data_IF_894380297930
#
_entry.id   IF_894380297930
#
_cell.length_a   1.000
_cell.length_b   1.000
_cell.length_c   1.000
_cell.angle_alpha   90.00
_cell.angle_beta   90.00
_cell.angle_gamma   90.00
#
_symmetry.space_group_name_H-M   'P 1'
#
loop_
_entity.id
_entity.type
_entity.pdbx_description
1 polymer ?
#
# COMPACT_ATOMS: atom_id res chain seq x y z
N UNK A 1 9.21 18.03 13.32
CA UNK A 1 8.34 18.95 11.88
C UNK A 1 8.47 18.46 10.48
N UNK A 2 10.04 17.82 10.17
CA UNK A 2 10.38 17.49 8.82
C UNK A 2 9.46 15.80 8.60
N UNK A 3 9.64 15.11 9.53
CA UNK A 3 8.93 13.61 9.62
C UNK A 3 7.31 13.73 8.92
N UNK A 4 7.04 14.72 10.09
CA UNK A 4 5.02 14.86 9.73
C UNK A 4 5.08 15.41 8.34
N UNK A 5 5.70 16.29 8.29
CA UNK A 5 5.15 17.12 6.79
C UNK A 5 5.79 16.05 5.61
N UNK A 6 6.69 15.05 6.18
CA UNK A 6 7.10 14.24 4.36
C UNK A 6 5.83 12.94 4.58
N UNK A 7 5.76 12.78 5.58
CA UNK A 7 4.29 11.08 5.64
C UNK A 7 3.08 11.55 5.56
N UNK A 8 2.89 13.59 5.94
CA UNK A 8 1.62 13.60 5.08
C UNK A 8 1.48 14.23 3.24
N UNK A 9 2.70 14.28 3.19
CA UNK A 9 2.83 14.44 1.31
C UNK A 9 2.99 13.26 0.84
N UNK A 10 3.38 12.21 2.03
CA UNK A 10 3.56 10.47 1.47
C UNK A 10 1.79 9.75 0.96
N UNK A 11 1.15 9.93 1.94
CA UNK A 11 -0.16 10.23 2.09
C UNK A 11 -0.77 10.29 0.84
N UNK A 12 -0.48 12.00 0.08
CA UNK A 12 -1.16 12.42 -1.12
C UNK A 12 -0.54 11.59 -2.02
N UNK A 13 1.23 11.52 -1.91
CA UNK A 13 1.89 10.78 -3.50
C UNK A 13 1.41 9.28 -3.19
N UNK A 14 0.95 8.46 -2.27
CA UNK A 14 0.28 7.06 -2.05
C UNK A 14 -0.66 7.12 -3.11
N UNK A 15 -1.62 7.98 -2.97
CA UNK A 15 -3.03 8.00 -3.33
C UNK A 15 -3.01 8.24 -5.16
N UNK A 16 -1.93 9.23 -5.35
CA UNK A 16 -1.58 9.85 -6.33
C UNK A 16 -0.89 8.42 -7.44
N UNK A 17 -0.04 7.91 -6.84
CA UNK A 17 0.32 6.57 -7.10
C UNK A 17 -0.28 5.35 -7.76
N UNK A 18 -1.31 5.22 -6.67
CA UNK A 18 -2.29 3.96 -7.10
C UNK A 18 -3.24 4.57 -7.82
N UNK A 19 -3.58 5.97 -8.32
CA UNK A 19 -4.53 6.14 -9.11
C UNK A 19 -3.88 5.78 -10.75
N UNK A 20 -2.33 6.49 -10.69
CA UNK A 20 -1.59 6.00 -11.81
C UNK A 20 -1.42 5.03 -12.14
N UNK A 21 -1.36 3.77 -11.42
CA UNK A 21 -1.28 2.69 -11.30
C UNK A 21 -2.26 1.50 -11.58
N UNK A 22 -3.50 1.98 -11.30
CA UNK A 22 -4.53 1.16 -11.27
C UNK A 22 -5.31 1.34 -13.03
N UNK A 23 -4.60 2.46 -13.86
CA UNK A 23 -5.02 2.58 -14.98
C UNK A 23 -3.82 2.32 -15.87
N UNK A 24 -2.97 2.34 -15.73
CA UNK A 24 -1.60 2.23 -16.56
C UNK A 24 -1.79 0.93 -17.15
N UNK A 25 -1.47 -0.17 -16.41
CA UNK A 25 -2.05 -1.15 -17.41
C UNK A 25 -2.73 -1.57 -18.62
N UNK A 26 -3.98 -1.32 -18.02
CA UNK A 26 -5.10 -1.05 -18.87
C UNK A 26 -5.25 -0.19 -20.04
N UNK A 27 -4.28 1.49 -19.55
CA UNK A 27 -4.00 2.18 -20.84
C UNK A 27 -2.62 1.27 -21.87
N UNK A 28 -1.91 1.18 -21.05
CA UNK A 28 -0.66 0.84 -21.92
C UNK A 28 -0.36 -1.01 -22.84
N UNK A 29 -1.08 -1.75 -22.34
CA UNK A 29 -1.29 -3.12 -22.61
C UNK A 29 0.16 -3.74 -22.53
N UNK A 30 0.86 -2.98 -22.06
CA UNK A 30 3.03 -3.53 -21.46
C UNK A 30 2.54 -4.45 -20.78
N UNK A 31 3.48 -5.73 -21.05
CA UNK A 31 3.38 -6.95 -20.35
C UNK A 31 4.06 -6.58 -18.52
N UNK A 32 4.71 -5.67 -19.20
CA UNK A 32 6.00 -5.12 -17.91
C UNK A 32 5.43 -4.77 -16.53
N UNK A 33 4.10 -3.86 -16.82
CA UNK A 33 2.99 -2.80 -16.16
C UNK A 33 1.91 -4.22 -15.75
N UNK A 34 2.16 -5.22 -15.94
CA UNK A 34 1.36 -6.21 -15.34
C UNK A 34 1.53 -6.79 -14.21
N UNK A 35 2.60 -6.47 -13.86
CA UNK A 35 3.13 -6.87 -12.08
C UNK A 35 2.53 -5.69 -11.64
N UNK A 36 2.76 -4.01 -11.72
CA UNK A 36 2.64 -3.05 -10.87
C UNK A 36 0.84 -2.81 -10.79
N UNK A 37 0.64 -2.74 -11.74
CA UNK A 37 -0.36 -1.65 -12.14
C UNK A 37 -1.74 -3.23 -12.10
N UNK A 38 -2.74 -2.69 -12.24
CA UNK A 38 -4.61 -3.65 -12.03
C UNK A 38 -4.64 -4.42 -13.38
N UNK A 39 -5.00 -5.43 -13.15
CA UNK A 39 -5.45 -5.99 -14.44
C UNK A 39 -6.83 -6.24 -14.38
N UNK A 40 -7.44 -6.26 -13.05
CA UNK A 40 -8.78 -5.99 -13.45
C UNK A 40 -9.32 -5.75 -12.01
N UNK A 41 -10.79 -5.19 -11.87
CA UNK A 41 -11.17 -4.61 -10.93
C UNK A 41 -11.27 -4.84 -9.12
N UNK A 42 -10.80 -6.56 -9.04
CA UNK A 42 -10.89 -7.00 -8.07
C UNK A 42 -10.40 -6.50 -6.97
N UNK A 43 -10.37 -6.69 -5.76
CA UNK A 43 -9.72 -6.21 -4.33
C UNK A 43 -8.50 -6.97 -4.13
N UNK A 44 -8.02 -7.72 -4.49
CA UNK A 44 -7.12 -8.20 -4.68
C UNK A 44 -5.88 -7.66 -5.64
N UNK A 45 -6.41 -7.07 -6.99
CA UNK A 45 -5.29 -6.46 -8.26
C UNK A 45 -5.43 -5.06 -6.77
N UNK A 46 -6.70 -4.42 -6.14
CA UNK A 46 -6.47 -3.48 -5.66
C UNK A 46 -5.92 -2.93 -4.26
N UNK A 47 -5.33 -4.29 -3.81
CA UNK A 47 -4.13 -4.70 -2.73
C UNK A 47 -2.66 -4.48 -2.97
N UNK A 48 -3.07 -5.22 -4.28
CA UNK A 48 -1.54 -5.22 -4.90
C UNK A 48 -0.82 -3.60 -5.47
N UNK A 49 -1.79 -2.77 -6.16
CA UNK A 49 -1.84 -1.71 -6.46
C UNK A 49 -0.95 -0.72 -5.81
N UNK A 50 -1.93 -0.75 -4.41
CA UNK A 50 -1.85 0.04 -3.36
C UNK A 50 -0.41 -0.07 -2.69
N UNK A 51 -0.17 -1.51 -2.08
CA UNK A 51 1.45 -1.63 -2.53
C UNK A 51 2.27 -0.82 -2.93
N UNK A 52 2.10 -1.59 -3.93
CA UNK A 52 3.76 -0.99 -5.15
C UNK A 52 3.72 0.73 -5.17
N UNK A 53 2.67 1.38 -5.25
CA UNK A 53 2.28 2.52 -4.61
C UNK A 53 3.20 3.27 -3.28
N UNK A 54 2.98 2.39 -2.56
CA UNK A 54 3.77 2.68 -0.82
C UNK A 54 5.36 1.95 -1.24
N UNK A 55 5.31 1.69 -2.18
CA UNK A 55 7.33 1.03 -1.99
C UNK A 55 7.66 2.39 -3.06
N UNK A 56 6.98 2.45 -3.91
CA UNK A 56 7.17 4.06 -4.70
C UNK A 56 7.91 4.86 -4.17
N UNK A 57 7.07 5.38 -2.82
CA UNK A 57 7.12 5.97 -1.72
C UNK A 57 8.32 6.11 -0.70
N UNK A 58 8.55 4.88 -0.36
CA UNK A 58 9.47 3.98 0.59
C UNK A 58 10.90 4.32 0.05
N UNK A 59 10.76 4.08 -1.65
CA UNK A 59 12.24 4.92 -2.31
C UNK A 59 12.37 5.92 -2.36
N UNK A 60 10.94 6.86 -2.48
CA UNK A 60 11.69 8.07 -2.70
C UNK A 60 11.74 9.01 -1.54
N UNK A 61 11.27 8.25 -0.19
CA UNK A 61 11.61 8.57 1.09
C UNK A 61 13.04 8.47 1.77
N UNK A 62 13.52 7.28 1.23
CA UNK A 62 15.24 6.78 1.04
C UNK A 62 16.00 7.91 0.41
N UNK A 63 15.68 8.32 -0.85
CA UNK A 63 16.35 8.84 -1.74
C UNK A 63 16.65 10.18 -1.19
N UNK A 64 15.57 10.72 -0.43
CA UNK A 64 15.32 12.28 0.45
C UNK A 64 16.29 12.31 2.16
N UNK A 65 16.62 10.68 2.29
CA UNK A 65 17.21 10.52 3.14
C UNK A 65 15.95 11.43 4.41
N UNK A 66 14.97 11.77 4.85
CA UNK A 66 14.51 12.13 5.63
C UNK A 66 14.39 11.61 6.85
N UNK A 67 14.46 10.81 7.29
CA UNK A 67 14.54 10.09 8.20
C UNK A 67 14.86 8.63 8.41
N UNK A 68 16.68 7.96 7.77
CA UNK A 68 16.59 6.68 7.78
C UNK A 68 17.18 6.30 8.98
N UNK A 69 16.45 6.06 10.40
CA UNK A 69 17.04 5.52 11.67
C UNK A 69 16.57 3.63 11.82
N UNK A 70 17.16 3.24 12.74
CA UNK A 70 16.90 1.78 12.50
C UNK A 70 15.37 0.85 12.67
N UNK A 71 14.38 2.20 12.86
CA UNK A 71 13.43 1.56 12.85
C UNK A 71 12.60 2.15 11.30
N UNK A 72 13.15 2.33 10.79
CA UNK A 72 12.60 2.63 9.77
C UNK A 72 12.02 1.60 8.66
N UNK A 73 12.51 0.60 8.42
CA UNK A 73 11.95 -0.83 7.89
C UNK A 73 10.96 -1.14 8.82
N UNK A 74 11.09 -1.02 9.91
CA UNK A 74 10.11 -1.95 10.73
C UNK A 74 8.93 -0.64 10.67
N UNK A 75 8.88 0.47 10.69
CA UNK A 75 7.88 1.21 10.88
C UNK A 75 6.85 0.93 9.17
N UNK A 76 7.81 1.13 8.12
CA UNK A 76 7.41 0.60 6.81
C UNK A 76 6.40 -1.25 6.48
N UNK A 77 7.21 -1.91 7.73
CA UNK A 77 6.99 -2.91 7.09
C UNK A 77 5.80 -2.95 8.17
N UNK A 78 5.33 -2.61 9.04
CA UNK A 78 4.12 -2.82 10.03
C UNK A 78 2.84 -2.00 8.90
N UNK A 79 3.44 -0.41 8.83
CA UNK A 79 2.28 0.31 7.56
C UNK A 79 2.18 -0.50 6.53
N UNK A 80 2.78 -1.30 5.74
CA UNK A 80 2.50 -1.55 4.54
C UNK A 80 1.39 -3.00 4.86
N UNK A 81 1.32 -3.92 5.68
CA UNK A 81 0.38 -4.41 6.18
C UNK A 81 -0.92 -3.77 6.31
N UNK A 82 -0.51 -2.95 7.40
CA UNK A 82 -2.16 -2.11 7.79
C UNK A 82 -2.58 -1.53 6.35
N UNK A 83 -1.69 -0.97 5.43
CA UNK A 83 -2.64 -0.25 4.47
C UNK A 83 -3.17 -1.35 3.33
N UNK A 84 -2.14 -2.28 2.81
CA UNK A 84 -2.69 -3.48 2.33
C UNK A 84 -3.63 -4.05 3.05
N UNK A 85 -3.92 -4.68 4.61
CA UNK A 85 -5.34 -5.17 5.00
C UNK A 85 -6.72 -4.18 5.10
N UNK A 86 -5.93 -2.53 4.83
CA UNK A 86 -7.37 -1.62 5.30
C UNK A 86 -7.89 -1.48 3.96
N UNK A 87 -7.82 -2.00 2.79
CA UNK A 87 -8.32 -2.17 1.58
C UNK A 87 -9.20 -2.74 1.22
N UNK A 88 -9.42 -3.96 1.68
CA UNK A 88 -10.69 -4.65 2.40
C UNK A 88 -11.31 -4.70 3.09
N UNK A 89 -11.05 -4.52 4.16
CA UNK A 89 -11.88 -4.21 5.08
C UNK A 89 -12.74 -2.83 4.90
N UNK A 90 -12.16 -1.52 4.37
CA UNK A 90 -12.63 -0.88 3.96
C UNK A 90 -13.98 -0.76 2.49
N UNK A 91 -13.26 -1.58 1.67
CA UNK A 91 -14.11 -1.74 0.30
C UNK A 91 -15.13 -2.52 0.72
N UNK A 92 -15.86 -3.50 1.39
CA UNK A 92 -16.50 -4.40 2.06
C UNK A 92 -17.41 -3.56 3.03
N UNK A 93 -16.72 -2.57 3.66
CA UNK A 93 -17.53 -1.62 4.60
C UNK A 93 -18.22 -0.52 3.70
N UNK A 94 -17.78 0.09 2.96
CA UNK A 94 -18.43 0.75 2.07
C UNK A 94 -19.70 0.48 1.32
N UNK A 95 -19.20 -0.99 0.22
CA UNK A 95 -20.22 -1.42 -0.43
C UNK A 95 -21.23 -1.94 -0.04
N UNK A 96 -21.08 -2.22 1.74
CA UNK A 96 -21.95 -2.75 2.41
C UNK A 96 -23.01 -1.57 3.33
N UNK A 97 -22.25 -0.49 3.42
CA UNK A 97 -23.07 0.75 3.27
C UNK A 97 -23.72 1.51 2.40
N UNK A 98 -23.66 1.74 1.21
CA UNK A 98 -23.79 2.29 -0.38
C UNK A 98 -24.73 1.43 -0.80
N UNK A 99 -24.23 -0.02 -0.94
CA UNK A 99 -25.09 -0.76 -2.36
C UNK A 99 -23.97 -0.81 -3.17
N UNK A 100 -23.42 0.29 -3.84
CA UNK A 100 -22.21 0.48 -5.12
C UNK A 100 -20.64 0.92 -4.57
N UNK A 101 -19.63 0.60 -5.10
CA UNK A 101 -18.63 1.18 -5.40
C UNK A 101 -18.44 1.63 -6.25
N UNK A 102 -18.05 3.83 -6.05
CA UNK A 102 -18.10 4.53 -7.19
C UNK A 102 -16.80 5.24 -7.52
N UNK A 103 -16.57 5.64 -7.94
CA UNK A 103 -15.08 6.27 -8.02
C UNK A 103 -14.37 7.04 -7.29
N UNK A 104 -16.11 8.08 -6.69
CA UNK A 104 -15.42 8.63 -5.61
C UNK A 104 -15.10 8.09 -4.06
N UNK A 105 -16.27 7.25 -4.16
CA UNK A 105 -15.44 6.40 -2.76
C UNK A 105 -14.57 5.36 -2.74
N UNK A 106 -14.12 4.60 -3.75
CA UNK A 106 -12.57 4.01 -4.41
C UNK A 106 -11.52 5.21 -3.75
N UNK A 107 -11.67 6.36 -4.16
CA UNK A 107 -10.61 7.63 -3.78
C UNK A 107 -10.41 8.33 -2.77
N UNK A 108 -12.02 7.88 -2.00
CA UNK A 108 -11.98 7.88 -0.29
C UNK A 108 -11.42 7.15 0.38
N UNK A 109 -11.71 5.93 -0.10
CA UNK A 109 -11.38 4.60 0.29
C UNK A 109 -9.48 4.42 0.51
N UNK A 110 -9.38 4.59 -0.88
CA UNK A 110 -7.49 4.51 -0.47
C UNK A 110 -6.85 5.79 -0.13
N UNK A 111 -7.77 6.92 0.36
CA UNK A 111 -7.25 8.13 0.96
C UNK A 111 -6.97 7.72 2.34
N UNK A 112 -8.49 7.15 2.89
CA UNK A 112 -8.22 6.85 4.10
C UNK A 112 -7.32 5.43 4.78
N UNK A 113 -7.36 4.39 4.06
CA UNK A 113 -5.94 3.25 4.18
C UNK A 113 -4.94 3.85 3.99
N UNK A 114 -4.06 4.91 2.95
CA UNK A 114 -2.86 5.70 2.96
C UNK A 114 -3.13 6.52 4.23
N UNK A 115 -3.76 7.06 5.08
CA UNK A 115 -4.03 8.15 6.22
C UNK A 115 -3.54 7.03 7.21
N UNK A 116 -4.19 6.11 7.00
CA UNK A 116 -3.99 5.02 8.63
C UNK A 116 -2.89 4.48 8.48
N UNK A 117 -2.21 4.12 6.93
CA UNK A 117 -0.61 3.60 7.03
C UNK A 117 0.75 4.67 7.31
N UNK A 118 0.03 5.97 7.21
CA UNK A 118 1.52 7.14 7.39
C UNK A 118 0.87 7.73 8.52
N UNK A 119 -0.40 7.31 9.45
CA UNK A 119 -0.57 8.01 10.89
C UNK A 119 0.12 6.64 11.76
N UNK A 120 0.82 5.56 11.41
CA UNK A 120 1.01 4.19 12.24
C UNK A 120 2.57 4.26 11.92
N UNK A 121 2.97 4.50 10.36
CA UNK A 121 4.72 4.72 10.11
C UNK A 121 4.85 5.72 10.84
N UNK A 122 4.51 6.89 11.38
CA UNK A 122 4.84 8.27 12.10
C UNK A 122 4.96 7.46 13.27
N UNK A 123 3.80 7.30 14.35
CA UNK A 123 3.95 6.51 15.45
C UNK A 123 5.61 5.72 15.51
N UNK A 124 5.58 5.18 14.81
CA UNK A 124 6.72 3.52 14.90
C UNK A 124 7.92 4.62 14.75
N UNK A 125 7.81 5.58 13.84
CA UNK A 125 9.51 6.45 13.36
C UNK A 125 9.95 7.45 14.50
N UNK A 126 8.89 7.71 15.38
CA UNK A 126 8.73 8.86 16.53
C UNK A 126 9.32 7.82 17.60
N UNK A 127 8.72 6.74 18.07
CA UNK A 127 8.91 6.30 18.96
C UNK A 127 10.44 5.79 19.14
N UNK A 128 11.26 5.58 20.94
CA UNK A 128 11.96 4.72 20.75
C UNK A 128 12.83 3.58 19.71
N UNK A 129 14.02 3.27 20.18
CA UNK A 129 14.88 2.67 18.75
C UNK A 129 14.31 1.29 18.95
N UNK A 130 13.31 0.71 18.61
CA UNK A 130 13.01 -0.50 18.48
C UNK A 130 14.13 -1.65 17.94
N UNK A 131 14.67 -1.07 16.47
CA UNK A 131 15.44 -1.51 15.58
C UNK A 131 16.94 -2.36 16.14
N UNK A 132 16.76 -3.24 15.98
CA UNK A 132 18.45 -3.90 15.99
C UNK A 132 18.42 -4.31 14.28
N UNK A 133 19.67 -4.72 14.01
CA UNK A 133 20.35 -5.28 12.94
C UNK A 133 19.56 -5.98 12.10
N UNK A 134 19.17 -7.17 13.16
CA UNK A 134 18.24 -8.41 12.55
C UNK A 134 16.95 -8.08 12.31
N UNK A 135 16.28 -7.24 13.31
CA UNK A 135 15.10 -6.68 12.96
C UNK A 135 14.72 -5.69 12.03
N UNK A 136 16.04 -5.15 11.32
CA UNK A 136 15.73 -4.30 9.93
C UNK A 136 15.70 -5.41 8.83
N UNK A 137 16.71 -6.68 8.68
CA UNK A 137 16.53 -8.03 7.80
C UNK A 137 15.45 -8.58 7.92
N UNK A 138 14.54 -8.86 9.07
CA UNK A 138 13.23 -9.31 9.05
C UNK A 138 12.70 -8.29 8.24
N UNK A 139 12.15 -6.74 8.82
CA UNK A 139 11.18 -6.10 8.42
C UNK A 139 11.74 -5.98 6.65
N UNK A 140 12.39 -5.76 6.06
CA UNK A 140 12.86 -5.99 4.48
C UNK A 140 12.62 -6.85 4.14
N UNK A 141 12.44 -8.47 4.29
CA UNK A 141 11.96 -9.72 3.68
C UNK A 141 10.82 -9.93 3.98
N UNK A 142 10.18 -9.05 5.11
CA UNK A 142 8.90 -9.15 5.27
C UNK A 142 8.09 -8.67 4.08
N UNK A 143 8.11 -7.53 3.95
CA UNK A 143 7.82 -6.30 2.98
C UNK A 143 8.20 -7.11 1.40
N UNK A 144 9.28 -7.83 1.51
CA UNK A 144 9.48 -8.02 0.03
C UNK A 144 8.36 -9.44 -0.18
N UNK A 145 8.14 -10.23 0.65
CA UNK A 145 7.43 -11.84 1.32
C UNK A 145 6.15 -11.25 0.94
N UNK A 146 5.45 -10.21 1.15
CA UNK A 146 4.27 -9.52 1.36
C UNK A 146 3.73 -8.63 -0.19
N UNK A 147 4.60 -8.55 -0.89
CA UNK A 147 4.90 -8.07 -2.30
C UNK A 147 4.71 -9.13 -3.32
N UNK A 148 5.55 -10.33 -2.84
CA UNK A 148 5.13 -11.48 -3.86
C UNK A 148 4.34 -12.24 -3.50
N UNK A 149 3.51 -12.19 -2.48
CA UNK A 149 2.35 -13.09 -2.04
C UNK A 149 1.43 -12.24 -2.75
N UNK A 150 1.35 -10.93 -3.16
CA UNK A 150 0.25 -10.26 -3.63
C UNK A 150 0.52 -10.37 -5.53
N UNK A 151 1.70 -10.62 -5.57
CA UNK A 151 1.86 -11.09 -7.24
C UNK A 151 1.30 -12.35 -7.54
N UNK A 152 1.07 -13.25 -6.40
CA UNK A 152 1.23 -14.41 -6.62
C UNK A 152 -0.46 -14.56 -6.59
N UNK A 153 -1.23 -14.27 -5.78
CA UNK A 153 -2.51 -14.22 -6.02
C UNK A 153 -3.13 -13.23 -6.74
N UNK A 154 -2.88 -12.40 -7.47
CA UNK A 154 -3.55 -11.80 -8.57
C UNK A 154 -3.38 -12.54 -9.48
N UNK A 155 -2.51 -13.34 -9.98
CA UNK A 155 -2.93 -13.91 -11.02
C UNK A 155 -2.88 -15.44 -10.49
N UNK A 156 -3.37 -16.07 -9.34
CA UNK A 156 -4.00 -17.10 -8.96
C UNK A 156 -4.37 -16.74 -7.79
N UNK A 157 -6.00 -15.76 -8.41
CA UNK A 157 -7.12 -15.71 -7.47
C UNK A 157 -7.62 -16.63 -6.44
N UNK A 158 -7.84 -16.35 -5.27
CA UNK A 158 -8.53 -17.60 -4.51
C UNK A 158 -9.61 -17.44 -4.53
N UNK A 159 -10.34 -18.36 -4.85
CA UNK A 159 -11.92 -18.96 -5.01
C UNK A 159 -12.74 -18.54 -4.32
N UNK A 160 -12.36 -17.32 -3.21
CA UNK A 160 -13.09 -17.01 -2.07
C UNK A 160 -13.65 -15.74 -2.91
N UNK A 161 -14.78 -15.00 -2.18
CA UNK A 161 -15.94 -14.45 -2.84
C UNK A 161 -15.33 -12.99 -2.10
N UNK A 162 -14.40 -12.68 -1.64
CA UNK A 162 -13.53 -11.41 -0.70
C UNK A 162 -12.74 -11.09 -1.97
N UNK A 163 -12.61 -12.42 -2.82
CA UNK A 163 -11.38 -11.15 -3.59
C UNK A 163 -11.56 -11.30 -5.03
N UNK A 164 -12.52 -11.90 -4.87
CA UNK A 164 -13.10 -11.75 -7.24
C UNK A 164 -13.91 -10.44 -6.84
N UNK A 165 -13.63 -9.86 -8.19
CA UNK A 165 -14.88 -8.37 -8.86
C UNK A 165 -15.80 -8.85 -8.47
N UNK A 166 -16.89 -8.35 -7.79
CA UNK A 166 -18.35 -8.13 -7.57
C UNK A 166 -19.02 -7.10 -7.88
#
# INVERSE_FOLDING_TARGET
MKLIKMERIGTILIVLFTLILSNLYLSTDMGLFRVVGANNASVMEQMKVIYFSLIFFIIIEMLFKVQYNDNFFYAKAISSYILVFSVPMLFYTFKNMFGVMNMFMYILLIFLAALLCQSFSCKILLDEQIGTLKGKLISILSILLLGIILVYFSYNPLSTPIFMAG
#
